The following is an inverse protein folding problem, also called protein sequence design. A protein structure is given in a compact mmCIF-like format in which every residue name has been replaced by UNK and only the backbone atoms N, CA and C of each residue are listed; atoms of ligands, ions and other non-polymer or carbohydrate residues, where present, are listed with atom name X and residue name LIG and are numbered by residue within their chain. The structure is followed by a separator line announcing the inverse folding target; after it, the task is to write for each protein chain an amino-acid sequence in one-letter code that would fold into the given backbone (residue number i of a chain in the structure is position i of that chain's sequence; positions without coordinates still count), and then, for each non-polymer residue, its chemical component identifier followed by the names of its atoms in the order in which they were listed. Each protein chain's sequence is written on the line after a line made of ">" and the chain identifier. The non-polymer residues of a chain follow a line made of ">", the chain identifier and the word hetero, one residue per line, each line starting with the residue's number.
data_IF_888379857580
#
_entry.id   IF_888379857580
#
_cell.length_a   1.000
_cell.length_b   1.000
_cell.length_c   1.000
_cell.angle_alpha   90.00
_cell.angle_beta   90.00
_cell.angle_gamma   90.00
#
_symmetry.space_group_name_H-M   'P 1'
#
loop_
_entity.id
_entity.type
_entity.pdbx_description
1 polymer ?
#
# COMPACT_ATOMS: atom_id res chain seq x y z
N UNK A 1 -25.83 -11.59 -21.29
CA UNK A 1 -23.65 -11.65 -21.08
C UNK A 1 -23.64 -10.18 -21.75
N UNK A 2 -23.47 -9.13 -21.18
CA UNK A 2 -23.65 -7.36 -21.10
C UNK A 2 -21.79 -6.78 -21.79
N UNK A 3 -22.35 -5.95 -23.04
CA UNK A 3 -21.40 -5.43 -23.48
C UNK A 3 -20.54 -4.62 -22.28
N UNK A 4 -20.61 -4.62 -21.17
CA UNK A 4 -19.44 -3.98 -20.01
C UNK A 4 -18.33 -4.85 -19.41
N UNK A 5 -18.35 -6.44 -19.66
CA UNK A 5 -17.57 -6.41 -19.47
C UNK A 5 -16.22 -7.08 -20.64
N UNK A 6 -16.39 -6.65 -21.72
CA UNK A 6 -15.49 -6.43 -22.95
C UNK A 6 -14.59 -5.10 -23.14
N UNK A 7 -15.23 -4.00 -22.17
CA UNK A 7 -14.45 -2.99 -22.01
C UNK A 7 -13.18 -2.68 -21.23
N UNK A 8 -13.98 -3.67 -19.81
CA UNK A 8 -13.73 -3.71 -18.86
C UNK A 8 -11.74 -4.36 -18.63
N UNK A 9 -11.74 -5.25 -19.56
CA UNK A 9 -10.95 -5.64 -20.24
C UNK A 9 -9.77 -5.20 -20.93
N UNK A 10 -9.93 -4.17 -21.48
CA UNK A 10 -9.55 -3.66 -22.55
C UNK A 10 -8.85 -2.70 -21.30
N UNK A 11 -9.05 -1.69 -20.62
CA UNK A 11 -8.68 -0.64 -19.64
C UNK A 11 -8.00 -1.06 -18.38
N UNK A 12 -8.21 -2.43 -17.79
CA UNK A 12 -7.45 -2.98 -17.15
C UNK A 12 -5.37 -2.58 -16.93
N UNK A 13 -5.07 -2.46 -18.05
CA UNK A 13 -3.38 -2.52 -18.72
C UNK A 13 -2.88 -1.27 -18.90
N UNK A 14 -3.27 0.27 -19.04
CA UNK A 14 -3.24 1.17 -18.78
C UNK A 14 -3.12 1.99 -17.71
N UNK A 15 -4.73 1.66 -17.08
CA UNK A 15 -5.02 2.26 -15.68
C UNK A 15 -3.80 1.81 -14.51
N UNK A 16 -3.17 0.89 -14.55
CA UNK A 16 -2.51 0.66 -13.94
C UNK A 16 -1.48 1.60 -13.32
N UNK A 17 -0.53 1.27 -14.76
CA UNK A 17 0.60 2.19 -14.79
C UNK A 17 0.44 3.77 -14.62
N UNK A 18 -0.95 4.33 -14.35
CA UNK A 18 -1.59 5.69 -14.13
C UNK A 18 -1.73 5.68 -12.82
N UNK A 19 -2.05 4.17 -12.20
CA UNK A 19 -2.21 4.31 -10.84
C UNK A 19 -0.89 4.46 -9.64
N UNK A 20 -0.01 3.77 -10.33
CA UNK A 20 1.47 3.75 -9.74
C UNK A 20 2.01 5.18 -9.43
N UNK A 21 1.70 5.15 -11.00
CA UNK A 21 2.40 7.18 -11.27
C UNK A 21 1.18 8.15 -10.16
N UNK A 22 0.12 8.15 -9.93
CA UNK A 22 -0.44 8.90 -8.82
C UNK A 22 0.39 8.51 -7.82
N UNK A 23 0.00 6.91 -7.26
CA UNK A 23 0.57 7.17 -6.05
C UNK A 23 1.74 7.54 -5.80
N UNK A 24 2.90 7.56 -6.83
CA UNK A 24 4.51 8.49 -6.48
C UNK A 24 4.13 9.77 -6.41
N UNK A 25 3.14 9.91 -7.28
CA UNK A 25 2.78 11.85 -7.10
C UNK A 25 2.41 12.00 -5.77
N UNK A 26 1.12 11.37 -5.02
CA UNK A 26 0.84 11.29 -3.80
C UNK A 26 1.71 11.43 -2.60
N UNK A 27 2.88 10.61 -2.75
CA UNK A 27 4.08 10.38 -2.30
C UNK A 27 5.05 11.90 -2.00
N UNK A 28 5.18 12.47 -3.33
CA UNK A 28 6.16 13.87 -3.58
C UNK A 28 5.25 14.51 -2.78
N UNK A 29 3.98 14.81 -3.29
CA UNK A 29 3.40 15.89 -2.72
C UNK A 29 3.31 15.75 -1.27
N UNK A 30 2.80 14.26 -0.41
CA UNK A 30 2.95 14.51 0.86
C UNK A 30 4.28 14.71 1.75
N UNK A 31 5.51 14.49 1.13
CA UNK A 31 6.98 14.69 1.46
C UNK A 31 7.06 16.37 1.03
N UNK A 32 6.64 16.31 0.12
CA UNK A 32 6.60 18.50 -0.70
C UNK A 32 5.82 19.27 0.72
N UNK A 33 4.43 18.74 1.09
CA UNK A 33 3.99 19.54 2.39
C UNK A 33 4.56 19.36 3.50
N UNK A 34 5.11 17.80 4.07
CA UNK A 34 6.18 17.22 5.20
C UNK A 34 7.40 18.88 5.84
N UNK A 35 8.09 18.82 4.39
CA UNK A 35 8.93 19.61 4.39
C UNK A 35 8.68 21.00 4.49
N UNK A 36 7.48 21.62 3.77
CA UNK A 36 7.09 22.78 4.23
C UNK A 36 7.01 23.03 5.67
N UNK A 37 6.14 22.55 6.20
CA UNK A 37 5.74 22.06 7.68
C UNK A 37 6.83 22.17 8.63
N UNK A 38 8.28 21.61 8.36
CA UNK A 38 9.25 21.37 8.90
C UNK A 38 9.61 22.34 8.92
N UNK A 39 10.33 23.45 7.54
CA UNK A 39 10.57 24.09 7.47
C UNK A 39 9.68 25.71 8.21
N UNK A 40 8.60 25.35 8.60
CA UNK A 40 7.66 26.42 9.25
C UNK A 40 7.85 26.34 10.49
N UNK A 41 7.86 25.14 11.18
CA UNK A 41 8.48 24.34 12.53
C UNK A 41 9.91 25.04 12.64
N UNK A 42 10.62 24.91 12.14
CA UNK A 42 11.69 25.50 12.46
C UNK A 42 12.35 27.04 12.39
N UNK A 43 11.31 27.44 11.72
CA UNK A 43 11.12 29.42 11.90
C UNK A 43 10.72 29.55 13.17
N UNK A 44 9.92 28.72 13.91
CA UNK A 44 9.12 29.09 15.57
C UNK A 44 9.87 28.54 16.14
N UNK A 45 11.10 27.55 15.66
CA UNK A 45 11.92 27.12 16.72
C UNK A 45 13.57 27.27 16.58
N UNK A 46 14.11 27.83 17.32
CA UNK A 46 15.63 28.40 16.91
C UNK A 46 16.24 27.14 16.91
N UNK A 47 16.19 26.20 15.70
CA UNK A 47 17.26 25.39 15.70
C UNK A 47 18.63 25.74 15.02
N UNK A 48 19.68 25.41 16.01
CA UNK A 48 20.95 25.24 16.38
C UNK A 48 21.17 24.18 14.73
N UNK A 49 21.15 24.94 13.60
CA UNK A 49 21.14 24.46 12.09
C UNK A 49 23.26 23.83 12.37
N UNK A 50 23.04 22.70 12.73
CA UNK A 50 24.97 22.45 12.32
C UNK A 50 24.92 23.01 11.03
N UNK A 51 25.67 23.44 10.43
CA UNK A 51 25.86 23.65 9.29
C UNK A 51 27.01 22.21 9.01
N UNK A 52 25.96 21.50 8.07
CA UNK A 52 26.77 20.57 7.80
C UNK A 52 28.48 20.91 6.27
N UNK A 53 29.01 20.86 6.78
CA UNK A 53 30.54 20.83 5.75
C UNK A 53 30.41 20.07 4.56
N UNK A 54 30.55 20.86 3.56
CA UNK A 54 30.41 20.19 2.55
C UNK A 54 31.52 18.52 2.25
N UNK A 55 32.27 18.13 3.16
CA UNK A 55 33.37 17.49 3.45
C UNK A 55 32.75 16.31 4.39
N UNK A 56 31.62 16.45 5.10
CA UNK A 56 31.08 15.39 5.94
C UNK A 56 29.94 14.82 5.25
N UNK A 57 30.03 15.51 4.01
CA UNK A 57 28.50 15.09 2.81
C UNK A 57 28.97 14.03 2.26
N UNK A 58 30.33 13.92 1.64
CA UNK A 58 31.29 12.99 0.65
C UNK A 58 31.13 11.47 1.83
N UNK A 59 31.94 12.02 2.50
CA UNK A 59 32.47 10.64 3.84
C UNK A 59 30.97 9.76 4.13
N UNK A 60 29.66 10.36 4.44
CA UNK A 60 28.48 9.94 4.35
C UNK A 60 28.26 9.43 3.12
N UNK A 61 28.73 9.81 2.34
CA UNK A 61 27.70 8.86 0.71
C UNK A 61 28.83 7.63 0.17
N UNK A 62 30.03 7.41 0.82
CA UNK A 62 30.75 6.48 1.06
C UNK A 62 30.23 5.27 1.83
N UNK A 63 30.05 6.02 3.07
CA UNK A 63 29.77 4.98 4.00
C UNK A 63 28.46 4.31 4.25
N UNK A 64 27.55 4.62 3.26
CA UNK A 64 26.48 4.14 2.89
C UNK A 64 26.30 2.74 2.21
N UNK A 65 25.60 2.30 2.94
CA UNK A 65 25.48 0.83 2.30
C UNK A 65 24.92 0.83 1.17
N UNK A 66 25.32 1.10 -0.19
CA UNK A 66 24.49 0.79 -1.38
C UNK A 66 24.49 -0.55 -1.93
N UNK A 67 24.73 -1.39 -1.42
CA UNK A 67 24.43 -2.86 -1.88
C UNK A 67 23.11 -3.29 -1.26
N UNK A 68 23.02 -2.80 0.16
CA UNK A 68 21.48 -2.94 0.97
C UNK A 68 20.68 -2.45 -0.03
N UNK A 69 20.77 -0.92 -0.60
CA UNK A 69 19.94 -0.34 -1.35
C UNK A 69 19.43 -0.66 -2.68
N UNK A 70 21.12 -0.78 -3.53
CA UNK A 70 20.29 -1.82 -4.57
C UNK A 70 19.76 -3.27 -4.38
N UNK A 71 19.98 -4.06 -3.46
CA UNK A 71 19.34 -4.86 -3.29
C UNK A 71 17.99 -4.80 -3.08
N UNK A 72 17.23 -3.75 -1.37
CA UNK A 72 16.19 -3.91 -1.57
C UNK A 72 15.36 -3.04 -2.35
N UNK A 73 16.27 -2.07 -3.17
CA UNK A 73 15.40 -0.80 -4.17
C UNK A 73 15.33 -1.74 -5.47
N UNK A 74 16.04 -2.60 -6.05
CA UNK A 74 15.72 -3.00 -7.03
C UNK A 74 15.38 -5.02 -7.39
N UNK A 75 15.81 -5.32 -6.30
CA UNK A 75 15.60 -7.00 -6.22
C UNK A 75 13.83 -6.72 -5.32
N UNK A 76 13.86 -6.30 -4.41
CA UNK A 76 12.71 -6.23 -3.71
C UNK A 76 11.27 -5.18 -4.30
N UNK A 77 11.82 -4.27 -4.18
CA UNK A 77 10.87 -3.47 -5.47
C UNK A 77 10.17 -3.84 -6.62
N UNK A 78 11.07 -4.13 -7.36
CA UNK A 78 10.77 -4.84 -8.52
C UNK A 78 10.20 -6.25 -8.26
N UNK A 79 10.53 -6.80 -7.93
CA UNK A 79 10.03 -7.87 -7.62
C UNK A 79 8.50 -7.94 -6.62
N UNK A 80 7.80 -7.24 -5.78
CA UNK A 80 6.79 -6.27 -5.42
C UNK A 80 5.52 -5.92 -6.61
N UNK A 81 6.55 -4.92 -6.67
CA UNK A 81 5.28 -4.03 -8.02
C UNK A 81 4.91 -4.88 -9.03
N UNK A 82 5.64 -6.42 -9.74
CA UNK A 82 5.90 -7.34 -10.62
C UNK A 82 4.70 -8.10 -10.02
N UNK A 83 4.92 -9.10 -8.71
CA UNK A 83 3.97 -9.88 -8.14
C UNK A 83 2.72 -9.13 -8.07
N UNK A 84 2.51 -7.95 -8.15
CA UNK A 84 1.66 -7.40 -7.65
C UNK A 84 0.75 -6.69 -8.82
N UNK A 85 1.64 -6.53 -9.98
CA UNK A 85 0.91 -6.39 -11.16
C UNK A 85 0.17 -8.28 -11.56
N UNK A 86 1.06 -9.24 -11.27
CA UNK A 86 0.76 -10.05 -11.48
C UNK A 86 -0.51 -10.51 -10.82
N UNK A 87 -0.43 -10.42 -9.63
CA UNK A 87 -2.14 -10.77 -8.68
C UNK A 87 -2.98 -9.55 -8.71
N UNK A 88 -3.00 -8.56 -9.32
CA UNK A 88 -3.84 -7.78 -9.49
C UNK A 88 -4.62 -8.22 -10.94
N UNK A 89 -3.79 -9.21 -11.93
CA UNK A 89 -4.37 -9.74 -13.36
C UNK A 89 -5.68 -10.41 -13.02
N UNK A 90 -5.50 -11.54 -11.70
CA UNK A 90 -6.44 -12.48 -11.81
C UNK A 90 -7.42 -11.89 -10.72
N UNK A 91 -6.93 -11.34 -9.52
CA UNK A 91 -7.85 -11.04 -8.72
C UNK A 91 -8.84 -9.64 -8.93
N UNK A 92 -10.34 -9.67 -8.21
CA UNK A 92 -11.15 -9.13 -8.45
C UNK A 92 -10.94 -7.69 -7.20
N UNK A 93 -11.30 -6.21 -7.47
CA UNK A 93 -10.96 -4.89 -6.97
C UNK A 93 -11.37 -4.99 -5.58
N UNK A 94 -12.26 -5.97 -4.91
CA UNK A 94 -13.06 -5.99 -3.69
C UNK A 94 -11.92 -7.30 -2.78
N UNK A 95 -11.31 -7.64 -3.84
CA UNK A 95 -10.47 -9.31 -2.67
C UNK A 95 -9.06 -8.47 -2.75
N UNK A 96 -8.90 -7.18 -4.08
CA UNK A 96 -7.70 -6.90 -4.01
C UNK A 96 -7.20 -5.76 -2.44
N UNK A 97 -8.95 -5.07 -2.12
CA UNK A 97 -8.86 -4.14 -1.15
C UNK A 97 -8.56 -4.87 0.41
N UNK A 98 -9.04 -6.04 0.32
CA UNK A 98 -9.19 -6.84 1.30
C UNK A 98 -7.28 -7.33 1.25
N UNK A 99 -7.10 -7.51 0.63
CA UNK A 99 -5.85 -8.30 0.41
C UNK A 99 -4.42 -7.00 1.15
N UNK A 100 -4.82 -5.70 0.16
CA UNK A 100 -3.85 -4.53 1.22
C UNK A 100 -4.44 -4.24 2.87
N UNK A 101 -5.22 -4.45 2.91
CA UNK A 101 -6.03 -3.78 4.09
C UNK A 101 -5.15 -5.14 5.26
N UNK A 102 -4.74 -6.32 4.77
CA UNK A 102 -4.41 -7.25 5.96
C UNK A 102 -2.55 -7.12 5.73
N UNK A 103 -2.43 -6.06 5.03
CA UNK A 103 -0.72 -5.52 4.86
C UNK A 103 0.16 -5.33 6.36
N UNK A 104 -0.70 -4.56 6.99
CA UNK A 104 -0.30 -4.30 8.64
C UNK A 104 -0.11 -5.43 9.64
N UNK A 105 -1.40 -6.62 9.57
CA UNK A 105 -1.57 -7.80 9.90
C UNK A 105 -0.16 -8.58 9.68
N UNK A 106 -0.26 -9.23 8.52
CA UNK A 106 1.06 -9.16 8.13
C UNK A 106 2.90 -8.54 8.43
N UNK A 107 2.81 -7.55 8.51
CA UNK A 107 3.71 -6.56 8.49
C UNK A 107 3.97 -6.71 10.60
N UNK A 108 3.19 -6.78 11.07
CA UNK A 108 3.22 -7.07 12.58
C UNK A 108 2.86 -8.63 13.15
N UNK A 109 2.86 -9.72 12.03
CA UNK A 109 2.69 -11.37 12.26
C UNK A 109 4.49 -11.01 12.03
N UNK A 110 5.27 -10.82 10.55
CA UNK A 110 6.71 -11.06 10.57
C UNK A 110 7.36 -9.73 11.35
N UNK A 111 7.25 -8.82 11.82
CA UNK A 111 8.23 -8.18 13.11
C UNK A 111 8.39 -9.20 13.91
N UNK A 112 6.86 -9.67 14.50
CA UNK A 112 7.07 -11.12 15.64
C UNK A 112 7.70 -12.21 15.60
N UNK A 113 7.80 -12.43 14.14
CA UNK A 113 8.29 -14.06 13.89
C UNK A 113 9.85 -13.60 13.74
N UNK A 114 10.46 -12.74 13.14
CA UNK A 114 11.56 -12.06 12.56
C UNK A 114 12.89 -11.25 13.62
N UNK A 115 11.76 -11.06 14.32
CA UNK A 115 12.28 -9.75 15.65
C UNK A 115 12.10 -10.17 16.55
N UNK A 116 11.16 -11.16 17.09
CA UNK A 116 10.66 -11.56 18.21
C UNK A 116 10.48 -10.69 19.10
N UNK A 117 9.72 -9.25 18.46
CA UNK A 117 9.12 -8.44 19.36
C UNK A 117 7.54 -8.87 19.88
N UNK A 118 7.55 -8.22 20.98
CA UNK A 118 6.40 -8.79 21.94
C UNK A 118 4.85 -7.89 21.20
N UNK A 119 4.11 -8.81 20.90
CA UNK A 119 2.61 -7.97 20.53
C UNK A 119 1.90 -6.73 21.65
N UNK A 120 1.84 -5.66 21.51
CA UNK A 120 1.38 -5.07 22.40
C UNK A 120 -0.14 -5.59 22.14
N UNK A 121 -0.87 -4.88 22.94
CA UNK A 121 -2.11 -5.11 23.37
C UNK A 121 -2.70 -4.17 22.62
N UNK A 122 -2.43 -2.86 21.70
CA UNK A 122 -2.87 -1.93 21.38
C UNK A 122 -3.02 -2.61 19.50
N UNK A 123 -1.73 -3.63 19.72
CA UNK A 123 -1.11 -3.95 17.94
C UNK A 123 -2.52 -5.41 18.00
N UNK A 124 -2.89 -6.52 18.91
CA UNK A 124 -3.81 -6.82 18.77
C UNK A 124 -4.61 -6.83 18.56
N UNK A 125 -5.44 -5.70 18.99
CA UNK A 125 -7.01 -4.70 19.29
C UNK A 125 -7.06 -3.96 17.70
N UNK A 126 -6.04 -3.61 16.91
CA UNK A 126 -5.37 -3.17 15.70
C UNK A 126 -5.79 -4.36 14.48
N UNK A 127 -5.32 -5.33 15.39
CA UNK A 127 -4.89 -6.77 14.00
C UNK A 127 -6.66 -7.46 14.01
N UNK A 128 -7.68 -7.40 15.40
CA UNK A 128 -8.61 -7.86 15.38
C UNK A 128 -9.77 -6.76 14.28
N UNK A 129 -9.57 -5.47 14.72
CA UNK A 129 -10.40 -4.16 13.88
C UNK A 129 -10.43 -4.82 12.07
N UNK A 130 -9.10 -4.82 11.75
CA UNK A 130 -8.76 -5.42 10.33
C UNK A 130 -9.18 -6.42 9.78
N UNK A 131 -9.34 -7.60 10.42
CA UNK A 131 -10.30 -8.80 9.98
C UNK A 131 -11.29 -8.75 10.30
N UNK A 132 -12.03 -7.87 11.46
CA UNK A 132 -13.54 -8.02 11.34
C UNK A 132 -13.84 -6.99 10.14
N UNK A 133 -12.96 -6.00 9.90
CA UNK A 133 -13.61 -5.12 8.73
C UNK A 133 -13.57 -6.20 7.60
N UNK A 134 -12.31 -6.72 7.46
CA UNK A 134 -12.20 -7.44 6.22
C UNK A 134 -13.44 -8.62 5.74
N UNK A 135 -13.43 -9.23 7.38
CA UNK A 135 -14.73 -10.16 6.89
C UNK A 135 -16.35 -9.54 7.01
N UNK A 136 -16.43 -8.55 7.73
CA UNK A 136 -17.68 -7.55 6.85
C UNK A 136 -17.86 -7.31 5.75
N UNK A 137 -16.91 -6.79 5.30
CA UNK A 137 -17.19 -6.52 3.64
C UNK A 137 -17.51 -7.82 2.61
N UNK A 138 -16.99 -8.85 3.47
CA UNK A 138 -17.18 -10.17 2.42
C UNK A 138 -18.36 -11.11 2.84
N UNK A 139 -18.80 -10.56 4.22
CA UNK A 139 -20.35 -11.21 4.09
C UNK A 139 -21.10 -10.29 3.28
N UNK A 140 -20.96 -9.30 3.54
CA UNK A 140 -21.79 -8.16 2.58
C UNK A 140 -21.50 -8.09 1.00
N UNK A 141 -20.80 -8.34 0.48
CA UNK A 141 -20.52 -9.15 -0.56
C UNK A 141 -20.80 -9.98 -1.31
N UNK A 142 -21.44 -11.08 -0.42
CA UNK A 142 -21.67 -12.39 -0.16
C UNK A 142 -23.04 -12.30 -0.59
N UNK A 143 -24.17 -11.09 0.29
CA UNK A 143 -25.07 -11.06 0.46
C UNK A 143 -25.99 -10.55 -0.96
N UNK A 144 -25.22 -9.51 -1.32
CA UNK A 144 -25.26 -8.37 -2.49
C UNK A 144 -25.43 -9.66 -3.89
N UNK A 145 -24.67 -10.40 -3.81
CA UNK A 145 -24.70 -11.51 -4.97
C UNK A 145 -25.82 -12.12 -5.00
N UNK A 146 -26.21 -12.81 -4.00
CA UNK A 146 -27.25 -13.53 -3.45
C UNK A 146 -28.60 -13.00 -4.20
N UNK A 147 -28.90 -11.32 -3.76
CA UNK A 147 -30.10 -10.64 -4.21
C UNK A 147 -29.55 -10.42 -5.81
N UNK A 148 -28.56 -10.02 -6.57
CA UNK A 148 -28.90 -10.12 -7.46
C UNK A 148 -29.17 -11.34 -8.70
N UNK A 149 -28.62 -12.63 -7.94
CA UNK A 149 -29.26 -13.37 -8.60
C UNK A 149 -30.62 -13.90 -8.60
N UNK A 150 -31.08 -13.37 -7.55
CA UNK A 150 -32.87 -13.33 -7.46
C UNK A 150 -33.49 -13.04 -8.51
N UNK A 151 -33.58 -11.60 -8.57
CA UNK A 151 -33.81 -10.84 -9.67
C UNK A 151 -33.75 -11.23 -10.31
N UNK A 152 -32.33 -11.65 -11.18
CA UNK A 152 -32.01 -12.16 -12.52
C UNK A 152 -33.22 -13.37 -13.06
N UNK A 153 -33.55 -14.33 -12.02
CA UNK A 153 -34.28 -15.56 -12.48
C UNK A 153 -35.89 -14.84 -12.67
N UNK A 154 -36.30 -14.23 -11.62
CA UNK A 154 -37.23 -13.31 -11.72
C UNK A 154 -37.89 -12.37 -12.93
N UNK A 155 -36.64 -11.94 -13.72
CA UNK A 155 -37.06 -11.35 -15.34
C UNK A 155 -36.77 -12.23 -16.59
N UNK A 156 -36.27 -13.17 -16.11
CA UNK A 156 -36.69 -14.60 -17.35
C UNK A 156 -37.47 -15.61 -17.41
N UNK A 157 -38.60 -15.18 -16.60
CA UNK A 157 -39.61 -16.25 -16.45
C UNK A 157 -40.79 -15.35 -16.91
#
# INVERSE_FOLDING_TARGET
>A
MLRTEHISRKMKKENFLALVGCQVVVVAVVSAVSFIIKCFLQNVVPWNLKSRTPTELSSMMLSFPWLAILYTGIIATTFCLWAEIVAMRDVSATETAIIYGLEPVWGATFAWAIHGERWGITGLIGAIFIIAGSLMVQVLGSFLDIDVSEDSYQMNS
#
